data_IF_350907048991
#
_entry.id   IF_350907048991
#
_cell.length_a   1.000
_cell.length_b   1.000
_cell.length_c   1.000
_cell.angle_alpha   90.00
_cell.angle_beta   90.00
_cell.angle_gamma   90.00
#
_symmetry.space_group_name_H-M   'P 1'
#
loop_
_entity.id
_entity.type
_entity.pdbx_description
1 polymer ?
#
# COMPACT_ATOMS: atom_id res chain seq x y z
N UNK A 1 -26.41 1.66 2.48
CA UNK A 1 -25.76 1.69 3.59
C UNK A 1 -26.74 3.20 4.59
N UNK A 2 -27.04 4.05 4.34
CA UNK A 2 -27.70 5.04 4.97
C UNK A 2 -29.23 4.79 5.04
N UNK A 3 -30.06 3.48 4.35
CA UNK A 3 -31.10 3.14 4.95
C UNK A 3 -31.12 2.31 5.71
N UNK A 4 -29.58 2.05 6.45
CA UNK A 4 -29.66 0.53 7.63
C UNK A 4 -30.39 1.17 8.72
N UNK A 5 -30.85 0.72 9.22
CA UNK A 5 -31.10 1.07 10.95
C UNK A 5 -29.97 0.73 11.79
N UNK A 6 -29.03 0.17 11.87
CA UNK A 6 -28.05 0.05 12.38
C UNK A 6 -27.12 1.09 12.54
N UNK A 7 -26.78 1.78 10.95
CA UNK A 7 -26.41 2.90 10.56
C UNK A 7 -26.73 3.89 10.94
N UNK A 8 -28.30 4.01 10.86
CA UNK A 8 -29.07 5.09 11.51
C UNK A 8 -28.88 5.48 13.43
N UNK A 9 -28.84 4.55 14.13
CA UNK A 9 -28.61 4.60 15.29
C UNK A 9 -27.05 4.61 15.63
N UNK A 10 -25.88 4.49 15.18
CA UNK A 10 -24.77 4.60 15.08
C UNK A 10 -24.48 6.08 14.91
N UNK A 11 -25.17 7.25 13.74
CA UNK A 11 -25.40 8.68 13.37
C UNK A 11 -25.30 8.88 14.51
N UNK A 12 -27.11 8.87 15.02
CA UNK A 12 -27.51 9.68 15.88
C UNK A 12 -26.44 9.63 17.29
N UNK A 13 -26.04 8.31 17.71
CA UNK A 13 -25.18 8.90 18.95
C UNK A 13 -23.24 9.22 18.30
N UNK A 14 -23.17 9.23 17.33
CA UNK A 14 -22.11 10.02 16.71
C UNK A 14 -20.88 10.30 17.40
N UNK A 15 -21.54 11.86 17.96
CA UNK A 15 -21.37 13.18 19.07
C UNK A 15 -20.95 12.18 20.47
N UNK A 16 -21.08 10.99 20.75
CA UNK A 16 -20.82 10.27 22.24
C UNK A 16 -19.26 9.53 21.76
N UNK A 17 -18.70 9.57 20.91
CA UNK A 17 -17.70 9.18 20.67
C UNK A 17 -16.81 10.06 20.56
N UNK A 18 -15.75 10.23 20.67
CA UNK A 18 -14.29 10.92 21.04
C UNK A 18 -13.33 11.26 19.76
N UNK A 19 -13.19 9.83 19.25
CA UNK A 19 -12.96 9.49 17.90
C UNK A 19 -13.29 8.81 17.17
N UNK A 20 -13.74 9.24 15.77
CA UNK A 20 -14.37 8.57 14.57
C UNK A 20 -13.04 8.27 13.40
N UNK A 21 -12.71 7.18 13.17
CA UNK A 21 -11.28 6.40 12.62
C UNK A 21 -12.57 5.89 11.48
N UNK A 22 -11.97 6.71 9.90
CA UNK A 22 -12.19 6.16 8.94
C UNK A 22 -11.18 5.50 7.91
N UNK A 23 -11.64 4.31 7.04
CA UNK A 23 -10.73 3.81 6.47
C UNK A 23 -10.92 4.44 4.83
N UNK A 24 -9.80 4.90 4.74
CA UNK A 24 -9.66 6.62 3.94
C UNK A 24 -9.63 5.70 2.33
N UNK A 25 -9.29 4.91 1.64
CA UNK A 25 -9.83 3.92 0.13
C UNK A 25 -10.98 3.87 -0.27
N UNK A 26 -11.91 4.90 -0.86
CA UNK A 26 -13.06 4.67 -1.42
C UNK A 26 -14.36 3.85 -0.49
N UNK A 27 -14.21 5.03 0.78
CA UNK A 27 -15.24 4.93 1.90
C UNK A 27 -15.70 5.97 2.03
N UNK A 28 -16.26 7.08 0.95
CA UNK A 28 -16.44 8.21 1.11
C UNK A 28 -17.96 8.21 1.83
N UNK A 29 -18.76 7.25 1.64
CA UNK A 29 -19.95 6.86 1.70
C UNK A 29 -20.17 6.86 3.69
N UNK A 30 -18.86 6.79 4.11
CA UNK A 30 -18.77 7.49 5.95
C UNK A 30 -18.32 8.62 6.39
N UNK A 31 -17.83 9.43 5.45
CA UNK A 31 -17.12 10.75 5.44
C UNK A 31 -18.72 11.77 6.23
N UNK A 32 -20.12 11.70 5.91
CA UNK A 32 -21.27 12.32 6.73
C UNK A 32 -21.10 12.20 7.92
N UNK A 33 -20.51 11.28 8.67
CA UNK A 33 -20.39 10.78 10.22
C UNK A 33 -19.27 12.30 10.52
N UNK A 34 -18.72 12.57 9.57
CA UNK A 34 -17.48 14.06 10.09
C UNK A 34 -18.71 15.13 10.08
N UNK A 35 -19.68 15.44 9.66
CA UNK A 35 -20.49 16.63 9.46
C UNK A 35 -20.76 16.82 11.37
N UNK A 36 -20.65 18.23 11.43
CA UNK A 36 -20.49 18.50 12.72
C UNK A 36 -20.29 18.27 13.75
N UNK A 37 -19.62 16.89 13.61
CA UNK A 37 -18.77 16.45 14.86
C UNK A 37 -17.79 17.33 15.06
N UNK A 38 -17.36 17.39 16.64
CA UNK A 38 -16.52 17.79 17.32
C UNK A 38 -15.71 16.56 18.04
N UNK A 39 -15.32 16.01 17.76
CA UNK A 39 -14.05 15.07 18.15
C UNK A 39 -13.46 14.81 17.18
N UNK A 40 -12.27 14.15 17.40
CA UNK A 40 -10.98 13.67 16.32
C UNK A 40 -11.38 12.81 15.09
N UNK A 41 -11.12 13.07 14.04
CA UNK A 41 -11.19 12.17 12.71
C UNK A 41 -9.67 11.97 12.64
N UNK A 42 -9.66 10.53 12.58
CA UNK A 42 -8.80 9.93 12.44
C UNK A 42 -8.72 8.34 10.75
N UNK A 43 -7.37 9.15 9.78
CA UNK A 43 -7.81 8.58 8.38
C UNK A 43 -7.12 6.78 9.14
N UNK A 44 -7.71 5.86 8.04
CA UNK A 44 -6.75 4.55 8.35
C UNK A 44 -6.50 4.14 6.62
N UNK A 45 -5.52 4.20 6.47
CA UNK A 45 -5.42 3.73 5.21
C UNK A 45 -4.78 2.26 5.48
N UNK A 46 -5.45 1.56 4.72
CA UNK A 46 -5.14 -0.08 4.80
C UNK A 46 -4.45 -0.59 3.24
N UNK A 47 -3.99 0.41 2.45
CA UNK A 47 -2.84 -0.41 1.32
C UNK A 47 -1.85 0.27 1.21
N UNK A 48 -1.51 1.26 2.31
CA UNK A 48 -0.57 1.34 2.38
C UNK A 48 -0.28 2.72 2.34
N UNK A 49 1.07 3.57 1.98
CA UNK A 49 1.11 4.86 1.80
C UNK A 49 0.70 5.14 0.06
N UNK A 50 0.16 6.38 -0.15
CA UNK A 50 -0.55 6.42 -1.12
C UNK A 50 -1.07 8.49 -1.09
N UNK A 51 -0.78 8.98 -2.12
CA UNK A 51 -0.77 10.09 -2.55
C UNK A 51 -1.65 10.66 -1.52
N UNK A 52 -2.93 10.40 -1.67
CA UNK A 52 -4.60 11.00 -1.78
C UNK A 52 -4.15 11.06 -0.21
N UNK A 53 -3.67 10.30 0.31
CA UNK A 53 -4.03 9.89 1.59
C UNK A 53 -3.13 10.92 2.77
N UNK A 54 -1.95 11.18 1.81
CA UNK A 54 -0.95 11.71 2.62
C UNK A 54 -0.48 13.22 1.88
N UNK A 55 -1.35 13.77 0.96
CA UNK A 55 -1.54 14.80 0.67
C UNK A 55 -2.73 15.77 1.73
N UNK A 56 -3.08 15.25 2.09
CA UNK A 56 -4.70 14.88 3.20
C UNK A 56 -3.73 16.18 4.50
N UNK A 57 -2.55 15.73 4.74
CA UNK A 57 -2.11 16.33 6.24
C UNK A 57 -0.60 17.32 5.54
N UNK A 58 -0.64 17.10 4.18
CA UNK A 58 -0.10 18.37 3.64
C UNK A 58 1.73 17.64 3.21
N UNK A 59 1.74 16.26 2.92
CA UNK A 59 2.86 15.67 2.49
C UNK A 59 2.81 15.36 1.28
N UNK A 60 3.41 16.19 0.12
CA UNK A 60 3.58 15.52 -1.36
C UNK A 60 4.96 14.63 -1.43
N UNK A 61 4.23 13.24 -1.56
CA UNK A 61 4.96 12.28 -1.52
C UNK A 61 6.19 12.60 -2.84
N UNK A 62 7.41 12.24 -2.59
CA UNK A 62 8.38 12.00 -3.25
C UNK A 62 8.64 11.03 -4.35
N UNK A 63 7.71 12.16 -5.75
CA UNK A 63 7.98 10.96 -6.74
C UNK A 63 9.37 11.03 -7.75
N UNK A 64 10.04 11.05 -7.12
CA UNK A 64 11.46 10.85 -7.21
C UNK A 64 12.04 9.64 -6.78
N UNK A 65 11.26 8.97 -5.78
CA UNK A 65 12.14 7.67 -5.01
C UNK A 65 10.46 6.95 -4.70
N UNK A 66 9.51 7.47 -4.57
CA UNK A 66 8.03 6.94 -4.45
C UNK A 66 7.00 6.40 -5.52
N UNK A 67 7.18 5.31 -5.84
CA UNK A 67 6.46 4.71 -6.96
C UNK A 67 4.59 5.15 -6.90
N UNK A 68 3.95 4.92 -7.44
CA UNK A 68 2.85 5.48 -7.60
C UNK A 68 2.26 4.06 -7.41
N UNK A 69 0.56 3.83 -6.39
CA UNK A 69 0.52 3.07 -6.25
C UNK A 69 -0.13 1.82 -7.15
N UNK A 70 -0.45 2.48 -8.48
CA UNK A 70 -0.96 1.68 -9.87
C UNK A 70 0.24 1.32 -10.71
N UNK A 71 1.53 1.66 -10.25
CA UNK A 71 2.58 1.17 -11.19
C UNK A 71 3.32 -0.27 -10.35
N UNK A 72 4.24 -0.84 -11.43
CA UNK A 72 4.92 -1.98 -10.52
C UNK A 72 6.36 -1.50 -10.28
N UNK A 73 6.67 -0.31 -10.59
CA UNK A 73 8.04 0.58 -10.17
C UNK A 73 8.54 0.23 -8.77
N UNK A 74 9.35 0.42 -8.10
CA UNK A 74 9.74 -0.05 -7.34
C UNK A 74 11.02 1.66 -6.46
N UNK A 75 11.72 1.18 -5.40
CA UNK A 75 12.46 2.57 -4.96
C UNK A 75 13.27 2.71 -6.10
N UNK A 76 13.89 1.89 -6.45
CA UNK A 76 15.00 2.25 -7.84
C UNK A 76 14.57 2.27 -9.19
N UNK A 77 13.89 3.18 -9.07
CA UNK A 77 12.95 3.74 -11.02
C UNK A 77 14.22 4.35 -11.26
N UNK A 78 14.60 3.43 -12.58
CA UNK A 78 15.15 4.31 -14.37
C UNK A 78 14.41 5.69 -14.75
N UNK A 79 15.49 6.16 -15.40
CA UNK A 79 14.97 7.49 -15.64
C UNK A 79 13.62 7.71 -16.15
N UNK A 80 13.53 6.72 -17.12
CA UNK A 80 12.20 6.57 -17.68
C UNK A 80 10.75 6.46 -16.71
N UNK A 81 10.99 5.72 -15.84
CA UNK A 81 9.86 5.57 -15.01
C UNK A 81 9.86 6.43 -13.97
N UNK A 82 11.17 7.24 -13.71
CA UNK A 82 11.01 8.21 -13.00
C UNK A 82 9.97 9.38 -13.90
N UNK A 83 10.43 9.91 -15.52
CA UNK A 83 9.65 10.44 -15.78
C UNK A 83 7.74 9.97 -15.74
N UNK A 84 7.53 8.92 -15.92
CA UNK A 84 6.67 8.48 -16.30
C UNK A 84 5.67 8.67 -15.03
N UNK A 85 6.35 8.39 -13.91
CA UNK A 85 5.96 7.78 -12.26
C UNK A 85 5.13 9.30 -11.75
N UNK A 86 5.13 10.53 -12.02
CA UNK A 86 4.75 11.34 -11.56
C UNK A 86 3.28 11.94 -12.48
N UNK A 87 3.43 11.03 -13.58
CA UNK A 87 1.86 11.31 -14.31
C UNK A 87 1.18 9.71 -14.16
N UNK A 88 1.90 9.06 -13.98
CA UNK A 88 1.27 7.57 -12.99
C UNK A 88 0.62 7.94 -11.57
N UNK A 89 1.07 8.80 -10.77
CA UNK A 89 0.96 9.22 -9.53
C UNK A 89 -0.19 10.59 -9.81
N UNK A 90 -0.01 11.22 -9.93
CA UNK A 90 -1.51 12.14 -10.39
C UNK A 90 -2.29 12.14 -10.71
N UNK A 91 -2.58 11.45 -11.88
CA UNK A 91 -3.55 10.69 -13.26
C UNK A 91 -4.55 10.08 -11.89
N UNK A 92 -4.16 9.35 -11.13
CA UNK A 92 -4.95 8.92 -10.13
C UNK A 92 -5.77 9.59 -8.89
N UNK A 93 -5.12 10.15 -8.55
CA UNK A 93 -5.36 11.56 -7.78
C UNK A 93 -6.04 12.44 -8.40
N UNK A 94 -5.56 13.09 -9.48
CA UNK A 94 -6.66 14.08 -10.43
C UNK A 94 -8.05 13.39 -10.56
N UNK A 95 -8.04 12.24 -11.03
CA UNK A 95 -9.21 11.49 -10.94
C UNK A 95 -10.39 11.17 -9.97
N UNK A 96 -9.90 11.01 -9.01
CA UNK A 96 -10.28 10.88 -7.49
C UNK A 96 -10.83 12.23 -7.37
N UNK A 97 -10.34 13.57 -7.70
CA UNK A 97 -10.87 14.89 -7.05
C UNK A 97 -11.65 15.03 -8.02
N UNK A 98 -11.67 14.68 -9.08
CA UNK A 98 -12.35 15.64 -10.64
C UNK A 98 -13.62 14.60 -10.57
N UNK A 99 -13.48 13.42 -10.39
CA UNK A 99 -14.59 11.88 -10.95
C UNK A 99 -15.30 11.55 -9.99
N UNK A 100 -14.43 11.18 -8.88
CA UNK A 100 -14.69 10.15 -7.51
C UNK A 100 -15.67 11.15 -6.07
N UNK A 101 -14.82 12.04 -6.33
CA UNK A 101 -15.28 12.83 -5.17
C UNK A 101 -16.74 13.35 -5.40
N UNK A 102 -17.06 14.10 -6.78
CA UNK A 102 -18.16 14.52 -7.05
C UNK A 102 -19.27 13.56 -7.08
N UNK A 103 -19.12 12.45 -7.62
CA UNK A 103 -20.28 11.35 -7.54
C UNK A 103 -20.39 11.04 -5.84
N UNK A 104 -19.69 11.21 -5.08
CA UNK A 104 -19.72 10.37 -3.58
C UNK A 104 -20.72 11.66 -3.25
N UNK A 105 -20.58 12.99 -3.56
CA UNK A 105 -21.08 14.44 -3.04
C UNK A 105 -22.49 14.07 -3.86
N UNK A 106 -22.64 14.11 -4.64
CA UNK A 106 -24.15 13.49 -5.62
C UNK A 106 -25.30 13.30 -4.75
N UNK A 107 -24.15 11.55 -4.76
CA UNK A 107 -24.73 10.06 -3.80
C UNK A 107 -25.12 10.98 -2.39
N UNK A 108 -24.21 11.16 -1.95
CA UNK A 108 -24.98 11.82 -0.31
C UNK A 108 -25.40 12.77 -0.26
N UNK A 109 -25.76 14.08 -0.88
CA UNK A 109 -26.88 15.30 -1.23
C UNK A 109 -28.24 14.58 -0.90
N UNK A 110 -28.52 13.07 -1.37
CA UNK A 110 -29.38 12.95 -1.18
C UNK A 110 -29.92 12.32 0.06
N UNK A 111 -29.47 11.97 1.04
CA UNK A 111 -29.24 11.82 2.36
C UNK A 111 -29.15 13.49 3.00
N UNK A 112 -28.39 13.53 2.69
CA UNK A 112 -28.10 14.92 3.52
C UNK A 112 -27.61 16.07 3.05
N UNK A 113 -28.91 16.82 3.14
CA UNK A 113 -28.96 18.02 1.63
C UNK A 113 -28.18 19.06 1.60
N UNK A 114 -27.74 19.19 2.71
CA UNK A 114 -26.91 20.49 3.48
C UNK A 114 -25.79 19.61 3.15
N UNK A 115 -24.90 19.19 3.06
CA UNK A 115 -23.64 18.69 3.71
C UNK A 115 -22.63 19.52 2.12
N UNK A 116 -21.67 19.55 3.72
CA UNK A 116 -20.62 20.55 2.43
C UNK A 116 -19.96 19.27 1.51
N UNK A 117 -18.97 20.39 1.03
CA UNK A 117 -17.83 20.00 0.15
C UNK A 117 -17.69 18.78 0.57
N UNK A 118 -17.40 17.58 -0.06
CA UNK A 118 -16.97 16.11 0.97
C UNK A 118 -15.17 16.00 1.42
N UNK A 119 -14.76 17.29 0.39
CA UNK A 119 -13.43 17.51 0.44
C UNK A 119 -12.68 17.98 1.90
N UNK A 120 -13.59 18.80 2.04
CA UNK A 120 -13.85 19.95 3.40
C UNK A 120 -13.99 19.56 4.95
N UNK A 121 -14.25 18.00 4.82
CA UNK A 121 -15.09 16.71 5.95
C UNK A 121 -13.70 16.05 5.89
N UNK A 122 -13.10 15.29 4.60
CA UNK A 122 -12.58 14.45 4.61
C UNK A 122 -11.05 14.82 4.99
N UNK A 123 -10.39 15.76 4.46
CA UNK A 123 -9.26 16.26 4.86
C UNK A 123 -8.90 16.54 6.04
N UNK A 124 -9.91 16.95 6.95
CA UNK A 124 -9.71 17.13 8.27
C UNK A 124 -9.14 16.12 9.13
N UNK A 125 -8.40 15.26 8.54
CA UNK A 125 -8.26 14.74 9.49
C UNK A 125 -7.27 15.25 10.79
N UNK A 126 -7.02 14.63 11.77
CA UNK A 126 -5.91 15.27 12.67
C UNK A 126 -4.83 14.22 12.94
N UNK A 127 -4.98 13.00 12.38
CA UNK A 127 -4.17 11.68 12.05
C UNK A 127 -4.04 10.75 10.78
N UNK A 128 -2.94 10.24 10.37
CA UNK A 128 -3.73 9.22 9.46
C UNK A 128 -2.49 8.01 10.23
N UNK A 129 -3.00 6.61 10.43
CA UNK A 129 -2.40 5.47 10.54
C UNK A 129 -2.74 4.83 9.27
N UNK A 130 -1.18 4.43 9.21
CA UNK A 130 -0.93 3.57 7.88
C UNK A 130 -0.15 2.16 8.13
N UNK A 131 -1.27 1.23 6.99
CA UNK A 131 -0.52 0.35 7.06
C UNK A 131 0.71 -0.26 6.42
N UNK A 132 1.31 0.40 6.59
CA UNK A 132 2.62 -0.20 6.05
C UNK A 132 3.62 0.06 7.45
N UNK A 133 4.97 -0.75 6.91
CA UNK A 133 6.24 -0.64 7.88
C UNK A 133 7.47 -1.12 6.68
N UNK A 134 8.20 -0.17 7.04
CA UNK A 134 9.87 0.44 6.44
C UNK A 134 10.36 -0.91 6.36
N UNK A 135 10.71 -1.67 6.99
CA UNK A 135 11.18 -3.11 6.61
C UNK A 135 10.64 -3.66 5.43
N UNK A 136 9.35 -4.08 5.52
CA UNK A 136 7.92 -4.27 3.96
C UNK A 136 8.35 -3.20 2.96
N UNK A 137 8.20 -1.95 3.12
CA UNK A 137 7.68 -1.05 1.81
C UNK A 137 8.75 -0.62 1.66
N UNK A 138 9.50 -0.11 2.54
CA UNK A 138 10.81 1.14 1.68
C UNK A 138 10.54 2.12 3.10
N UNK A 139 11.84 2.80 3.44
CA UNK A 139 11.87 3.68 3.93
C UNK A 139 11.18 4.96 3.43
N UNK A 140 10.54 6.22 3.99
CA UNK A 140 9.41 6.83 3.49
C UNK A 140 9.38 8.36 4.26
N UNK A 141 9.61 9.30 3.76
CA UNK A 141 9.02 10.75 5.06
C UNK A 141 7.82 11.09 5.11
N UNK A 142 7.75 10.36 6.30
CA UNK A 142 6.64 10.64 7.02
C UNK A 142 6.19 11.74 7.98
N UNK A 143 4.88 12.80 7.72
CA UNK A 143 4.75 13.36 8.92
C UNK A 143 4.88 13.09 10.08
N UNK A 144 5.10 13.62 11.59
CA UNK A 144 4.62 12.98 12.98
C UNK A 144 2.69 12.46 12.72
N UNK A 145 2.70 13.07 11.85
CA UNK A 145 1.44 13.00 12.34
C UNK A 145 0.42 11.49 11.00
N UNK A 146 1.55 11.08 10.69
CA UNK A 146 1.76 10.05 9.60
C UNK A 146 2.14 8.51 10.33
N UNK A 147 1.17 8.06 10.99
CA UNK A 147 2.05 6.58 11.89
C UNK A 147 1.91 5.76 11.47
N UNK A 148 3.19 4.77 11.24
CA UNK A 148 3.07 3.40 10.62
C UNK A 148 2.60 2.70 11.90
N UNK A 149 1.51 1.63 11.16
CA UNK A 149 0.85 0.70 11.75
C UNK A 149 0.97 -0.66 11.25
N UNK A 150 1.57 -0.69 10.04
CA UNK A 150 1.96 -1.90 9.42
C UNK A 150 1.91 -3.22 10.64
N UNK A 151 1.78 -4.13 9.45
CA UNK A 151 1.38 -5.59 10.50
C UNK A 151 0.75 -5.27 11.48
N UNK A 152 -0.40 -4.76 12.13
CA UNK A 152 -1.24 -4.74 13.00
C UNK A 152 -2.16 -5.61 13.07
N UNK A 153 -2.19 -6.63 11.70
CA UNK A 153 -2.67 -8.37 11.60
C UNK A 153 -1.91 -9.17 12.15
N UNK A 154 -0.25 -8.69 12.08
CA UNK A 154 0.23 -9.74 12.53
C UNK A 154 0.72 -10.32 14.12
N UNK A 155 0.52 -11.54 14.57
CA UNK A 155 0.48 -11.63 15.79
C UNK A 155 1.65 -13.35 15.51
N UNK A 156 1.87 -13.25 17.08
CA UNK A 156 2.41 -14.68 17.29
C UNK A 156 1.42 -15.63 17.14
N UNK A 157 2.46 -16.94 16.69
CA UNK A 157 1.46 -18.41 16.20
C UNK A 157 0.90 -18.93 17.40
N UNK A 158 -0.36 -18.68 18.00
CA UNK A 158 -0.83 -19.99 18.66
C UNK A 158 -0.76 -21.07 18.34
N UNK A 159 -0.98 -22.12 19.05
CA UNK A 159 -1.41 -23.63 19.02
C UNK A 159 -2.43 -24.32 18.05
N UNK A 160 -1.77 -25.08 17.02
CA UNK A 160 -2.89 -25.28 16.51
C UNK A 160 -3.94 -26.37 17.07
N UNK A 161 -5.10 -26.51 15.90
CA UNK A 161 -5.55 -27.96 16.81
C UNK A 161 -5.25 -29.15 16.39
N UNK A 162 -5.59 -30.02 16.99
CA UNK A 162 -4.72 -31.35 17.16
C UNK A 162 -3.91 -32.26 15.45
N UNK A 163 -5.27 -32.51 14.91
CA UNK A 163 -5.85 -33.07 13.49
C UNK A 163 -5.13 -32.15 12.29
N UNK A 164 -4.75 -30.68 12.41
CA UNK A 164 -4.09 -29.77 11.99
C UNK A 164 -2.55 -30.15 11.69
N UNK A 165 -2.39 -29.68 13.57
CA UNK A 165 -0.97 -30.28 14.32
C UNK A 165 -0.62 -31.78 13.57
N UNK A 166 -1.08 -32.41 13.43
CA UNK A 166 -0.68 -33.87 13.12
C UNK A 166 -0.28 -33.69 11.51
N UNK A 167 -1.29 -33.04 10.69
CA UNK A 167 -0.83 -32.65 9.30
C UNK A 167 0.22 -31.88 8.72
N UNK A 168 0.73 -31.00 10.18
CA UNK A 168 1.84 -30.54 10.11
C UNK A 168 3.27 -30.88 10.00
N UNK A 169 3.10 -31.91 11.37
CA UNK A 169 4.49 -32.11 11.39
C UNK A 169 4.42 -33.93 10.78
N UNK A 170 3.59 -34.16 10.27
CA UNK A 170 3.82 -35.33 9.49
C UNK A 170 4.28 -35.11 7.67
N UNK A 171 4.38 -33.76 8.12
CA UNK A 171 5.46 -33.13 6.48
C UNK A 171 6.78 -33.01 6.66
N UNK A 172 7.46 -33.52 7.71
CA UNK A 172 8.58 -33.78 8.37
C UNK A 172 9.55 -33.05 7.87
N UNK A 173 10.60 -33.33 7.07
CA UNK A 173 11.59 -32.52 6.63
C UNK A 173 11.76 -31.49 5.28
N UNK A 174 10.36 -32.06 4.41
CA UNK A 174 9.99 -31.85 3.53
C UNK A 174 8.94 -30.22 4.02
N UNK A 175 8.56 -30.37 4.55
CA UNK A 175 7.82 -29.44 4.87
C UNK A 175 6.04 -29.14 4.57
N UNK A 176 5.98 -28.10 4.70
CA UNK A 176 4.40 -27.63 4.47
C UNK A 176 4.41 -26.17 3.48
N UNK A 177 3.95 -26.09 2.83
CA UNK A 177 3.28 -25.10 1.77
C UNK A 177 1.88 -24.80 1.80
N UNK A 178 1.79 -24.04 2.15
CA UNK A 178 0.55 -22.97 2.65
C UNK A 178 0.29 -22.16 1.45
N UNK A 179 -1.46 -22.53 1.06
CA UNK A 179 -1.26 -21.69 -0.37
C UNK A 179 -2.86 -21.01 -0.01
N UNK A 180 -2.92 -20.01 -0.40
CA UNK A 180 -4.18 -18.96 -0.53
C UNK A 180 -4.06 -17.55 -0.80
N UNK A 181 -5.78 -17.38 -1.55
CA UNK A 181 -5.60 -16.51 -2.74
C UNK A 181 -6.46 -15.19 -1.88
N UNK A 182 -6.60 -14.95 -0.57
CA UNK A 182 -7.48 -14.39 0.04
C UNK A 182 -8.49 -14.35 0.62
N UNK A 183 -9.64 -13.21 0.81
CA UNK A 183 -11.09 -13.51 1.18
C UNK A 183 -11.91 -13.48 0.31
N UNK A 184 -11.26 -12.32 -1.22
CA UNK A 184 -12.25 -11.38 -2.13
C UNK A 184 -12.07 -12.80 -3.06
N UNK A 185 -11.11 -13.55 -3.65
CA UNK A 185 -10.95 -14.20 -4.41
C UNK A 185 -11.18 -15.21 -4.00
N UNK A 186 -12.21 -16.46 -3.99
CA UNK A 186 -12.30 -18.05 -3.76
C UNK A 186 -11.60 -18.66 -4.70
N UNK A 187 -10.95 -19.96 -4.05
CA UNK A 187 -10.26 -20.85 -4.72
C UNK A 187 -10.54 -21.47 -5.37
N UNK A 188 -12.40 -22.13 -5.26
CA UNK A 188 -13.34 -22.22 -5.90
C UNK A 188 -13.69 -21.75 -7.37
N UNK A 189 -13.36 -20.20 -7.33
CA UNK A 189 -13.63 -19.47 -9.05
C UNK A 189 -12.34 -19.44 -9.69
N UNK A 190 -11.13 -20.37 -8.80
CA UNK A 190 -10.23 -20.47 -10.40
C UNK A 190 -10.90 -21.34 -11.59
N UNK A 191 -10.59 -20.74 -12.65
CA UNK A 191 -11.06 -21.83 -13.93
C UNK A 191 -10.72 -23.11 -13.66
N UNK A 192 -11.03 -24.15 -13.88
CA UNK A 192 -11.23 -25.51 -14.13
C UNK A 192 -9.35 -25.71 -14.36
N UNK A 193 -8.87 -25.28 -15.77
CA UNK A 193 -7.66 -25.86 -16.40
C UNK A 193 -6.95 -25.09 -15.67
N UNK A 194 -6.72 -24.55 -14.36
CA UNK A 194 -5.77 -23.68 -13.38
C UNK A 194 -5.82 -24.76 -12.17
N UNK A 195 -7.14 -25.02 -12.22
CA UNK A 195 -7.02 -25.91 -10.90
C UNK A 195 -6.34 -27.45 -11.43
N UNK A 196 -5.89 -27.64 -12.16
CA UNK A 196 -5.96 -29.15 -12.90
C UNK A 196 -4.26 -28.29 -12.60
N UNK A 197 -3.64 -27.74 -13.09
CA UNK A 197 -2.45 -27.66 -13.39
C UNK A 197 -1.55 -27.48 -11.35
N UNK A 198 -2.52 -26.60 -10.53
CA UNK A 198 -2.11 -26.35 -9.29
C UNK A 198 -2.24 -28.38 -8.54
N UNK A 199 -3.23 -28.66 -8.74
CA UNK A 199 -3.70 -30.27 -8.01
C UNK A 199 -2.15 -30.99 -8.81
N UNK A 200 -1.81 -31.16 -9.81
CA UNK A 200 -0.93 -32.12 -10.43
C UNK A 200 0.44 -31.44 -10.31
N UNK A 201 0.55 -30.22 -10.04
CA UNK A 201 1.89 -29.83 -9.62
C UNK A 201 2.18 -30.03 -7.87
N UNK A 202 0.73 -29.98 -7.43
CA UNK A 202 0.95 -30.40 -5.86
C UNK A 202 1.09 -31.64 -5.86
N UNK A 203 0.68 -32.83 -6.38
CA UNK A 203 0.57 -34.30 -6.01
C UNK A 203 2.19 -34.51 -6.54
N UNK A 204 3.07 -33.80 -7.17
CA UNK A 204 4.31 -34.09 -7.58
C UNK A 204 5.90 -33.55 -6.64
N UNK A 205 4.94 -32.51 -5.81
CA UNK A 205 5.90 -32.15 -4.55
C UNK A 205 5.72 -32.93 -3.52
N UNK A 206 7.32 -33.29 -2.68
CA UNK A 206 7.13 -34.06 -1.57
C UNK A 206 7.00 -33.39 -0.60
N UNK A 207 6.29 -32.24 -0.48
CA UNK A 207 5.66 -31.17 0.53
C UNK A 207 4.19 -31.76 0.93
N UNK A 208 4.02 -31.75 2.12
CA UNK A 208 2.70 -31.37 2.07
C UNK A 208 2.17 -30.18 1.40
N UNK A 209 0.53 -30.18 1.33
CA UNK A 209 -0.09 -28.42 0.75
C UNK A 209 -1.04 -28.19 1.64
N UNK A 210 -1.27 -27.46 2.23
CA UNK A 210 -2.53 -26.66 3.04
C UNK A 210 -3.07 -25.74 2.42
N UNK A 211 -4.12 -25.91 1.38
CA UNK A 211 -4.50 -25.32 0.88
C UNK A 211 -6.00 -24.68 1.07
N UNK A 212 -6.34 -23.31 0.94
CA UNK A 212 -7.62 -22.44 1.82
C UNK A 212 -8.19 -22.37 0.44
N UNK A 213 -9.71 -23.45 0.53
CA UNK A 213 -10.24 -24.19 -0.55
C UNK A 213 -11.40 -24.35 -0.30
N UNK A 214 -12.47 -23.72 -0.46
CA UNK A 214 -14.01 -23.18 -0.49
C UNK A 214 -15.28 -24.65 -0.78
N UNK A 215 -15.02 -25.35 -1.82
CA UNK A 215 -15.22 -26.43 -2.40
C UNK A 215 -14.83 -27.75 -2.31
N UNK A 216 -16.21 -28.56 -2.49
CA UNK A 216 -15.36 -30.24 -2.49
C UNK A 216 -15.74 -30.80 -3.87
N UNK A 217 -15.07 -30.00 -5.12
CA UNK A 217 -15.24 -30.56 -6.39
C UNK A 217 -13.87 -31.02 -6.87
N UNK A 218 -12.45 -31.39 -6.39
CA UNK A 218 -11.43 -31.49 -6.77
C UNK A 218 -10.82 -33.05 -6.19
N UNK A 219 -10.54 -33.93 -7.11
CA UNK A 219 -9.45 -34.88 -6.90
C UNK A 219 -8.44 -34.43 -6.25
N UNK A 220 -8.16 -34.59 -4.90
CA UNK A 220 -7.03 -34.32 -4.21
C UNK A 220 -5.77 -35.55 -3.90
N UNK A 221 -4.40 -35.22 -4.47
CA UNK A 221 -3.96 -36.62 -3.65
C UNK A 221 -3.89 -35.92 -2.68
N UNK A 222 -2.85 -37.52 -1.80
CA UNK A 222 -2.68 -37.69 -0.57
C UNK A 222 -2.15 -36.87 0.39
N UNK A 223 -0.95 -35.78 -0.50
CA UNK A 223 -0.31 -34.73 0.24
C UNK A 223 -0.81 -33.55 0.25
N UNK A 224 -2.18 -33.36 -0.10
CA UNK A 224 -3.00 -31.91 -0.08
C UNK A 224 -4.91 -31.82 1.21
N UNK A 225 -4.53 -31.22 2.13
CA UNK A 225 -5.48 -31.10 2.61
C UNK A 225 -6.35 -29.61 2.49
N UNK A 226 -7.54 -29.70 2.50
CA UNK A 226 -8.11 -28.38 1.97
C UNK A 226 -9.24 -27.87 3.08
N UNK A 227 -9.00 -26.55 3.34
CA UNK A 227 -10.02 -26.23 4.69
C UNK A 227 -10.68 -24.64 3.87
N UNK A 228 -12.09 -24.25 4.11
CA UNK A 228 -12.57 -23.43 3.89
C UNK A 228 -12.47 -22.05 4.80
N UNK A 229 -11.20 -22.39 5.61
CA UNK A 229 -10.63 -20.85 6.46
C UNK A 229 -9.36 -21.76 6.88
N UNK A 230 -8.25 -21.00 6.89
CA UNK A 230 -7.10 -21.17 7.76
C UNK A 230 -6.98 -20.49 8.68
N UNK A 231 -6.24 -20.76 10.13
CA UNK A 231 -5.78 -20.28 10.91
C UNK A 231 -4.42 -19.65 10.45
N UNK A 232 -4.38 -19.19 9.62
CA UNK A 232 -3.59 -18.35 8.70
C UNK A 232 -2.18 -18.18 9.46
N UNK A 233 -2.44 -16.94 10.44
CA UNK A 233 -1.15 -16.72 11.04
C UNK A 233 -0.79 -17.87 11.67
N UNK A 234 -1.04 -18.63 11.74
CA UNK A 234 -0.81 -20.01 13.05
C UNK A 234 -0.06 -20.90 12.35
N UNK A 235 -0.47 -21.33 10.87
CA UNK A 235 0.26 -22.16 9.73
C UNK A 235 1.26 -21.32 9.65
N UNK A 236 1.17 -19.90 9.02
CA UNK A 236 2.62 -19.42 8.71
C UNK A 236 3.50 -19.53 9.51
N UNK A 237 3.26 -19.16 10.92
CA UNK A 237 4.14 -19.35 12.19
C UNK A 237 4.71 -20.82 12.56
N UNK A 238 4.10 -21.67 11.64
CA UNK A 238 4.81 -23.34 12.45
C UNK A 238 5.85 -23.79 11.43
N UNK A 239 6.95 -23.90 12.28
CA UNK A 239 8.14 -24.72 11.84
C UNK A 239 8.22 -25.19 10.93
N UNK A 240 7.44 -25.89 10.53
CA UNK A 240 7.38 -26.76 9.49
C UNK A 240 7.27 -26.09 7.73
N UNK A 241 6.71 -24.98 8.14
CA UNK A 241 5.89 -24.29 7.13
C UNK A 241 7.26 -23.53 6.33
N UNK A 242 7.06 -23.57 4.90
CA UNK A 242 8.40 -23.55 4.23
C UNK A 242 7.91 -22.26 3.01
N UNK A 243 6.60 -22.48 2.01
CA UNK A 243 6.27 -21.64 1.52
C UNK A 243 5.01 -21.09 1.46
N UNK A 244 4.87 -19.95 1.38
CA UNK A 244 3.09 -19.26 1.51
C UNK A 244 3.23 -19.08 -0.56
N UNK A 245 2.31 -19.65 -1.20
CA UNK A 245 1.45 -19.29 -2.15
C UNK A 245 0.16 -18.61 -2.06
N UNK A 246 0.44 -17.46 -2.57
CA UNK A 246 -0.11 -16.52 -2.64
C UNK A 246 -0.45 -15.46 -3.42
N UNK A 247 -1.75 -14.87 -3.50
CA UNK A 247 -2.53 -14.01 -4.02
C UNK A 247 -1.50 -12.24 -4.44
N UNK A 248 -0.74 -12.16 -3.18
CA UNK A 248 0.23 -11.32 -2.93
C UNK A 248 -1.08 -9.75 -1.73
N UNK A 249 -1.68 -9.85 -1.42
CA UNK A 249 -2.66 -8.86 -1.02
C UNK A 249 -2.33 -8.37 0.37
N UNK A 250 -2.02 -7.34 0.80
CA UNK A 250 -1.15 -6.84 1.33
C UNK A 250 -1.01 -7.70 2.93
N UNK A 251 -2.31 -7.96 3.54
CA UNK A 251 -1.91 -8.55 4.75
C UNK A 251 -1.67 -9.79 4.93
N UNK A 252 -2.34 -10.83 3.92
CA UNK A 252 -1.44 -12.38 4.05
C UNK A 252 -0.31 -12.36 3.90
N UNK A 253 0.42 -11.24 2.70
CA UNK A 253 1.77 -11.00 2.48
C UNK A 253 2.62 -10.30 4.09
N UNK A 254 1.99 -9.46 4.73
CA UNK A 254 2.45 -9.05 6.17
C UNK A 254 2.70 -10.04 7.01
N UNK A 255 1.35 -10.88 6.98
CA UNK A 255 1.92 -12.07 8.02
C UNK A 255 2.86 -13.17 7.53
N UNK A 256 3.25 -13.47 6.05
CA UNK A 256 4.34 -14.53 6.02
C UNK A 256 5.36 -13.79 6.35
N UNK A 257 5.29 -12.65 5.73
CA UNK A 257 6.81 -11.62 5.87
C UNK A 257 7.45 -11.65 7.78
N UNK A 258 6.00 -11.69 8.40
CA UNK A 258 6.19 -11.65 9.79
C UNK A 258 6.89 -12.99 10.31
N UNK A 259 6.46 -14.05 9.71
CA UNK A 259 6.93 -15.51 10.32
C UNK A 259 7.88 -15.97 9.84
N UNK A 260 8.47 -14.93 8.63
CA UNK A 260 10.07 -15.11 8.05
C UNK A 260 9.65 -16.44 6.95
N UNK A 261 8.47 -16.64 6.23
CA UNK A 261 7.80 -17.19 5.40
C UNK A 261 8.16 -16.70 3.56
N UNK A 262 9.11 -17.22 3.12
CA UNK A 262 9.23 -16.40 1.72
C UNK A 262 8.10 -16.94 0.84
N UNK A 263 7.58 -16.14 0.02
CA UNK A 263 6.40 -16.06 -1.07
C UNK A 263 6.00 -16.63 -1.99
N UNK A 264 5.57 -17.65 -2.89
CA UNK A 264 5.51 -17.83 -4.28
C UNK A 264 4.14 -17.04 -4.74
N UNK A 265 4.50 -16.08 -5.37
CA UNK A 265 3.27 -14.71 -6.00
C UNK A 265 2.78 -14.97 -6.92
N UNK A 266 1.50 -15.03 -6.92
CA UNK A 266 0.33 -15.43 -8.00
C UNK A 266 -0.70 -14.51 -8.38
N UNK A 267 -0.10 -13.11 -8.36
CA UNK A 267 -0.91 -11.65 -8.16
C UNK A 267 -2.40 -12.21 -9.31
N UNK A 268 -3.23 -11.07 -9.01
CA UNK A 268 -4.41 -11.40 -9.89
C UNK A 268 -5.14 -9.88 -9.93
N UNK A 269 -5.55 -8.99 -9.32
CA UNK A 269 -5.81 -7.51 -9.57
C UNK A 269 -5.22 -6.71 -8.32
N UNK A 270 -5.75 -5.30 -8.73
CA UNK A 270 -5.68 -4.20 -7.58
C UNK A 270 -4.15 -4.34 -7.42
N UNK A 271 -3.97 -4.05 -5.80
CA UNK A 271 -2.72 -3.90 -5.44
C UNK A 271 -1.50 -5.51 -5.26
N UNK A 272 -2.27 -6.54 -5.66
CA UNK A 272 -1.58 -7.61 -5.60
C UNK A 272 -0.19 -7.70 -6.61
N UNK A 273 -0.33 -7.08 -8.08
CA UNK A 273 0.95 -7.20 -8.82
C UNK A 273 1.81 -6.34 -8.54
N UNK A 274 1.69 -5.35 -7.65
CA UNK A 274 2.90 -4.05 -7.50
C UNK A 274 3.18 -4.54 -6.16
N UNK A 275 2.33 -5.18 -4.83
CA UNK A 275 3.08 -5.86 -3.95
C UNK A 275 3.98 -7.52 -4.31
N UNK A 276 3.65 -7.92 -5.49
CA UNK A 276 4.42 -8.99 -5.62
C UNK A 276 5.67 -8.84 -6.33
N UNK A 277 5.62 -7.67 -7.51
CA UNK A 277 7.29 -7.19 -8.22
C UNK A 277 7.89 -6.64 -6.98
N UNK A 278 7.62 -5.77 -6.09
CA UNK A 278 8.26 -5.46 -4.97
C UNK A 278 9.00 -6.52 -4.07
N UNK A 279 8.18 -7.43 -3.45
CA UNK A 279 8.68 -8.67 -2.90
C UNK A 279 9.57 -9.64 -3.65
N UNK A 280 9.37 -9.68 -5.06
CA UNK A 280 10.20 -10.00 -6.23
C UNK A 280 11.32 -9.51 -6.23
N UNK A 281 11.20 -7.86 -6.25
CA UNK A 281 12.96 -7.46 -6.66
C UNK A 281 13.73 -7.46 -5.06
N UNK A 282 13.03 -7.28 -4.05
CA UNK A 282 13.37 -7.61 -2.34
C UNK A 282 13.89 -8.99 -2.02
N UNK A 283 13.96 -10.03 -3.17
CA UNK A 283 14.18 -11.03 -2.95
C UNK A 283 13.37 -12.24 -1.89
N UNK A 284 11.76 -11.45 -1.84
CA UNK A 284 10.81 -12.36 -0.76
C UNK A 284 10.15 -13.19 -0.73
N UNK A 285 10.08 -13.11 -2.35
CA UNK A 285 9.02 -13.79 -2.96
C UNK A 285 9.50 -13.90 -4.80
N UNK A 286 8.89 -15.23 -5.45
CA UNK A 286 9.12 -15.47 -6.31
C UNK A 286 7.67 -15.73 -7.08
N UNK A 287 7.98 -14.67 -8.31
CA UNK A 287 7.00 -14.28 -9.14
C UNK A 287 6.40 -14.79 -10.25
N UNK A 288 5.59 -15.84 -10.22
CA UNK A 288 4.30 -16.04 -11.30
C UNK A 288 3.13 -15.62 -12.03
N UNK A 289 3.19 -15.79 -13.16
CA UNK A 289 2.27 -15.27 -14.67
C UNK A 289 1.16 -16.20 -14.34
N UNK A 290 -0.09 -15.68 -14.67
CA UNK A 290 -1.48 -16.77 -14.36
C UNK A 290 -0.79 -16.83 -16.14
N UNK A 291 -0.75 -16.34 -16.96
CA UNK A 291 -0.98 -16.20 -18.02
C UNK A 291 -0.16 -17.56 -18.59
N UNK A 292 1.16 -17.74 -18.34
CA UNK A 292 2.67 -18.47 -18.00
C UNK A 292 2.36 -19.74 -16.95
N UNK A 293 1.60 -20.15 -16.23
CA UNK A 293 1.43 -20.60 -15.15
C UNK A 293 1.82 -22.32 -15.42
N UNK A 294 2.31 -22.95 -15.23
CA UNK A 294 2.35 -24.59 -15.63
C UNK A 294 2.53 -25.42 -14.42
N UNK A 295 2.49 -26.43 -14.91
CA UNK A 295 2.86 -27.44 -13.76
C UNK A 295 4.39 -27.01 -13.28
N UNK A 296 5.29 -26.91 -14.42
CA UNK A 296 6.84 -27.13 -14.23
C UNK A 296 7.24 -25.57 -13.67
N UNK A 297 6.44 -24.32 -14.16
CA UNK A 297 6.21 -23.16 -13.17
C UNK A 297 6.31 -23.77 -12.21
N UNK A 298 5.71 -23.74 -11.40
CA UNK A 298 4.98 -24.51 -9.67
C UNK A 298 6.08 -25.18 -8.86
N UNK A 299 6.56 -26.19 -9.75
CA UNK A 299 7.24 -26.60 -9.32
C UNK A 299 8.71 -26.23 -9.03
N UNK A 300 9.12 -25.74 -10.25
CA UNK A 300 10.29 -24.68 -10.07
C UNK A 300 10.26 -23.64 -9.28
N UNK A 301 9.54 -22.74 -9.05
CA UNK A 301 9.17 -21.75 -8.33
C UNK A 301 9.31 -21.88 -6.85
N UNK A 302 8.50 -22.98 -6.28
CA UNK A 302 8.69 -23.98 -4.99
C UNK A 302 10.04 -23.88 -4.64
N UNK A 303 10.77 -25.11 -5.24
CA UNK A 303 11.79 -25.94 -5.62
C UNK A 303 13.11 -24.33 -5.14
N UNK A 304 13.00 -23.49 -5.97
CA UNK A 304 13.77 -22.34 -5.72
C UNK A 304 13.54 -21.95 -4.64
N UNK A 305 12.61 -21.76 -4.26
CA UNK A 305 12.17 -20.64 -2.58
C UNK A 305 12.94 -21.30 -1.10
N UNK A 306 12.47 -23.16 -1.87
CA UNK A 306 13.12 -23.87 -0.92
C UNK A 306 14.52 -23.79 -0.77
N UNK A 307 15.50 -24.07 -1.64
CA UNK A 307 16.95 -24.53 -1.97
C UNK A 307 17.97 -23.21 -2.01
N UNK A 308 17.35 -22.28 -2.39
CA UNK A 308 18.10 -20.87 -2.61
C UNK A 308 17.89 -20.44 -0.90
N UNK A 309 18.81 -20.56 -0.38
CA UNK A 309 18.93 -19.53 0.92
C UNK A 309 18.96 -18.53 1.04
N UNK A 310 19.11 -17.66 0.31
CA UNK A 310 18.96 -15.86 -0.14
C UNK A 310 17.54 -15.66 0.08
N UNK A 311 16.80 -16.05 -0.06
CA UNK A 311 15.13 -15.59 0.21
C UNK A 311 14.49 -16.14 1.50
N UNK A 312 15.12 -17.16 2.38
CA UNK A 312 14.84 -17.87 3.65
C UNK A 312 15.87 -16.67 4.83
N UNK A 313 16.93 -15.97 4.11
CA UNK A 313 17.35 -15.26 5.10
C UNK A 313 16.98 -13.83 4.88
N UNK A 314 16.81 -13.49 3.99
CA UNK A 314 16.14 -11.86 3.30
C UNK A 314 14.62 -12.40 4.21
N UNK A 315 13.61 -13.05 3.72
CA UNK A 315 12.33 -12.77 4.93
C UNK A 315 12.65 -13.09 6.42
N UNK A 316 13.48 -13.62 6.89
CA UNK A 316 14.16 -13.60 8.27
C UNK A 316 14.91 -12.24 8.85
N UNK A 317 15.57 -11.83 8.00
CA UNK A 317 15.84 -10.37 8.56
C UNK A 317 14.97 -9.36 8.74
N UNK A 318 13.64 -9.57 7.28
CA UNK A 318 12.63 -8.50 7.29
C UNK A 318 11.65 -9.05 8.54
N UNK A 319 11.53 -10.58 9.00
CA UNK A 319 10.91 -11.16 10.18
C UNK A 319 11.45 -10.36 11.37
N UNK A 320 12.47 -10.49 12.16
CA UNK A 320 13.75 -9.82 12.64
C UNK A 320 13.02 -8.31 13.21
N UNK A 321 13.38 -7.68 12.10
CA UNK A 321 12.49 -6.14 12.25
C UNK A 321 11.05 -6.00 11.81
N UNK A 322 10.14 -6.70 11.83
CA UNK A 322 8.99 -6.70 11.41
C UNK A 322 8.47 -6.83 13.23
N UNK A 323 9.36 -7.96 14.11
CA UNK A 323 9.28 -8.20 15.42
C UNK A 323 10.29 -7.26 16.45
N UNK A 324 11.17 -6.84 16.35
CA UNK A 324 11.96 -5.76 17.15
C UNK A 324 11.39 -3.91 16.63
N UNK A 325 10.63 -4.37 17.67
CA UNK A 325 9.47 -2.71 17.45
C UNK A 325 9.19 -2.56 19.13
N UNK A 326 9.67 -1.14 19.09
CA UNK A 326 9.29 -0.30 20.89
C UNK A 326 8.36 -0.73 21.30
N UNK A 327 7.25 -1.12 20.46
CA UNK A 327 5.70 -1.22 20.93
C UNK A 327 5.16 -1.98 19.60
N UNK A 328 4.33 -2.89 19.69
CA UNK A 328 3.39 -3.55 19.01
C UNK A 328 2.83 -2.42 18.06
N UNK A 329 2.05 -2.77 16.70
CA UNK A 329 1.69 -1.58 16.15
C UNK A 329 0.14 -1.41 16.70
N UNK A 330 -0.42 -1.86 17.31
CA UNK A 330 -1.51 -2.06 17.98
C UNK A 330 -1.08 -1.24 19.13
N UNK A 331 -0.58 -1.54 19.91
CA UNK A 331 -0.34 -0.04 21.27
C UNK A 331 0.17 1.20 20.45
N UNK A 332 0.45 1.33 19.39
CA UNK A 332 1.19 2.51 19.00
C UNK A 332 0.22 3.25 18.06
N UNK A 333 -1.33 2.32 17.44
CA UNK A 333 -2.22 2.54 16.75
C UNK A 333 -2.94 3.42 18.16
N UNK A 334 -3.08 2.99 19.18
CA UNK A 334 -4.14 3.49 20.47
C UNK A 334 -3.55 4.39 20.92
N UNK A 335 -2.19 4.44 21.38
CA UNK A 335 -1.21 5.61 21.61
C UNK A 335 -1.56 7.21 21.18
N UNK A 336 -1.37 7.05 19.75
CA UNK A 336 -1.29 7.64 18.72
C UNK A 336 -2.72 8.66 18.89
N UNK A 337 -4.07 7.40 18.98
CA UNK A 337 -5.67 7.75 18.73
C UNK A 337 -5.48 8.27 20.00
N UNK A 338 -5.37 7.56 21.16
CA UNK A 338 -5.78 8.88 22.39
C UNK A 338 -5.01 10.33 22.38
N UNK A 339 -3.62 9.89 22.20
CA UNK A 339 -2.83 11.48 21.65
C UNK A 339 -3.38 12.71 21.21
N UNK A 340 -4.17 11.92 19.83
CA UNK A 340 -4.67 13.26 19.12
C UNK A 340 -6.44 13.32 20.20
N UNK A 341 -6.61 12.16 20.90
CA UNK A 341 -8.16 13.05 21.64
C UNK A 341 -7.81 13.77 22.72
N UNK A 342 -6.36 13.46 23.67
CA UNK A 342 -6.33 14.86 24.77
C UNK A 342 -5.46 15.95 24.29
N UNK A 343 -5.14 15.78 23.15
CA UNK A 343 -4.81 17.19 22.20
C UNK A 343 -5.74 17.70 21.16
N UNK A 344 -6.57 17.16 21.57
CA UNK A 344 -8.40 18.02 20.39
C UNK A 344 -7.45 18.31 18.71
N UNK A 345 -7.00 17.00 18.53
CA UNK A 345 -6.60 16.81 16.71
C UNK A 345 -5.16 17.53 16.72
N UNK A 346 -4.24 17.73 17.87
CA UNK A 346 -2.79 17.93 17.86
C UNK A 346 -2.51 19.89 17.07
N UNK A 347 -3.36 20.09 16.92
CA UNK A 347 -3.05 21.86 16.13
C UNK A 347 -1.51 21.73 16.09
N UNK A 348 -1.05 21.47 16.82
CA UNK A 348 0.82 21.89 17.11
C UNK A 348 1.52 20.73 16.05
N UNK A 349 0.92 19.81 15.47
CA UNK A 349 1.83 18.91 14.94
C UNK A 349 1.28 19.29 13.13
N UNK A 350 0.12 20.11 13.05
CA UNK A 350 -0.28 20.58 11.70
C UNK A 350 1.14 21.52 10.44
N UNK A 351 1.63 20.54 9.96
CA UNK A 351 2.48 20.93 8.76
C UNK A 351 2.00 21.93 7.86
N UNK A 352 3.34 22.99 7.48
CA UNK A 352 3.03 24.14 6.91
C UNK A 352 2.57 23.97 5.64
N UNK A 353 3.29 22.90 5.15
CA UNK A 353 3.01 22.18 3.61
C UNK A 353 1.75 22.05 3.41
N UNK A 354 0.97 21.64 4.30
CA UNK A 354 -0.53 21.75 3.94
C UNK A 354 -1.21 23.16 3.40
N UNK A 355 -0.41 24.25 3.54
CA UNK A 355 -1.10 25.40 2.94
C UNK A 355 -0.57 25.38 1.44
N UNK A 356 0.10 24.53 1.06
CA UNK A 356 0.91 25.14 -0.45
C UNK A 356 0.07 23.91 -1.60
N UNK A 357 -0.04 24.53 -2.33
CA UNK A 357 -0.41 23.85 -3.52
C UNK A 357 1.42 22.86 -4.10
N UNK A 358 0.85 22.32 -5.21
CA UNK A 358 2.12 21.15 -6.09
C UNK A 358 3.01 22.48 -6.09
N UNK A 359 2.53 23.18 -7.09
CA UNK A 359 3.61 24.01 -7.45
C UNK A 359 4.38 24.78 -6.61
N UNK A 360 4.28 25.18 -5.63
CA UNK A 360 4.76 25.87 -4.56
C UNK A 360 5.27 24.89 -3.76
N UNK A 361 5.24 23.61 -3.43
CA UNK A 361 5.37 22.58 -2.48
C UNK A 361 6.99 22.36 -3.23
N UNK A 362 7.16 22.03 -4.63
CA UNK A 362 7.94 21.71 -5.51
C UNK A 362 9.17 23.03 -5.67
N UNK A 363 8.75 23.85 -5.09
CA UNK A 363 9.36 25.74 -5.93
C UNK A 363 9.67 25.66 -7.12
N UNK A 364 8.74 25.01 -8.04
CA UNK A 364 8.46 25.81 -9.48
C UNK A 364 8.33 26.89 -9.83
N UNK A 365 7.41 27.55 -8.79
CA UNK A 365 7.19 29.05 -9.11
C UNK A 365 8.13 29.78 -9.04
N UNK A 366 9.02 29.58 -7.61
CA UNK A 366 10.26 29.94 -7.64
C UNK A 366 11.62 29.64 -8.98
N UNK A 367 11.54 28.38 -9.21
CA UNK A 367 12.69 28.09 -10.16
C UNK A 367 12.46 29.37 -11.33
N UNK A 368 10.99 29.01 -11.98
CA UNK A 368 10.15 29.60 -13.29
C UNK A 368 10.71 31.63 -12.87
N UNK A 369 10.35 32.11 -11.58
CA UNK A 369 10.84 32.91 -11.47
C UNK A 369 12.17 33.95 -11.90
N UNK A 370 13.31 32.64 -11.10
CA UNK A 370 15.04 33.33 -11.51
C UNK A 370 14.94 32.87 -12.72
N UNK A 371 14.53 31.64 -13.58
CA UNK A 371 14.80 31.75 -15.36
C UNK A 371 14.39 32.94 -16.06
N UNK A 372 13.33 33.63 -15.49
CA UNK A 372 12.73 35.02 -16.36
C UNK A 372 13.70 36.11 -16.10
N UNK A 373 14.27 36.33 -14.63
CA UNK A 373 15.52 37.19 -13.93
C UNK A 373 16.46 36.71 -14.90
N UNK A 374 16.89 35.47 -14.84
CA UNK A 374 18.23 35.27 -15.81
C UNK A 374 18.23 35.79 -16.77
N UNK A 375 16.78 35.43 -17.77
CA UNK A 375 16.79 35.63 -19.14
C UNK A 375 16.41 36.69 -19.73
N UNK A 376 15.90 37.56 -18.73
CA UNK A 376 15.61 39.65 -19.04
C UNK A 376 17.12 39.97 -18.80
N UNK A 377 18.19 39.60 -17.76
CA UNK A 377 19.41 40.41 -17.60
C UNK A 377 19.87 39.46 -18.66
N UNK A 378 20.50 38.34 -19.15
CA UNK A 378 21.35 38.08 -20.66
C UNK A 378 20.69 38.77 -21.55
N UNK A 379 19.57 39.13 -22.11
CA UNK A 379 19.44 39.90 -23.29
C UNK A 379 19.05 41.32 -23.02
N UNK A 380 18.94 41.91 -21.52
CA UNK A 380 19.54 43.39 -21.61
C UNK A 380 20.97 43.39 -22.15
N UNK A 381 21.74 42.80 -21.06
CA UNK A 381 23.41 42.55 -21.01
C UNK A 381 23.65 42.68 -22.60
N UNK A 382 22.97 41.69 -23.42
CA UNK A 382 23.46 41.69 -24.81
C UNK A 382 23.23 42.48 -25.78
N UNK A 383 21.44 43.03 -25.39
CA UNK A 383 21.18 44.21 -25.95
C UNK A 383 22.27 45.67 -25.75
N UNK A 384 22.53 45.80 -24.43
CA UNK A 384 23.81 47.05 -23.68
C UNK A 384 24.86 46.55 -24.53
N UNK A 385 25.62 45.71 -24.91
CA UNK A 385 26.43 45.07 -25.44
C UNK A 385 26.51 45.56 -26.99
N UNK A 386 25.54 45.21 -27.59
CA UNK A 386 25.06 45.33 -29.02
C UNK A 386 25.02 46.86 -29.51
N UNK A 387 24.16 47.72 -28.82
CA UNK A 387 24.11 49.58 -28.66
C UNK A 387 25.31 49.92 -28.62
N UNK A 388 26.21 49.43 -27.57
CA UNK A 388 27.58 49.99 -27.15
C UNK A 388 28.63 49.86 -28.63
N UNK A 389 28.77 48.18 -29.11
CA UNK A 389 29.32 48.20 -30.22
C UNK A 389 29.29 49.11 -31.31
N UNK A 390 27.18 49.25 -31.80
CA UNK A 390 27.01 50.12 -33.06
C UNK A 390 27.30 51.24 -32.29
N UNK A 391 27.31 51.42 -31.40
CA UNK A 391 28.00 53.34 -31.14
C UNK A 391 29.41 53.28 -31.76
N UNK A 392 30.28 52.37 -30.79
CA UNK A 392 31.80 52.52 -31.73
C UNK A 392 31.76 52.26 -33.05
N UNK A 393 31.33 51.55 -33.44
CA UNK A 393 31.62 51.28 -35.20
C UNK A 393 30.91 52.75 -35.94
N UNK A 394 29.64 53.39 -35.69
CA UNK A 394 29.14 54.54 -36.18
C UNK A 394 30.12 55.75 -35.75
N UNK A 395 31.00 55.49 -34.86
CA UNK A 395 32.20 56.70 -34.45
C UNK A 395 33.47 56.34 -35.78
N UNK A 396 33.49 55.57 -35.71
CA UNK A 396 34.77 54.95 -37.18
C UNK A 396 34.80 55.68 -38.22
N UNK A 397 32.93 55.57 -38.47
CA UNK A 397 32.93 56.50 -39.94
C UNK A 397 32.84 57.92 -40.14
N UNK A 398 33.23 58.84 -39.00
CA UNK A 398 32.89 59.89 -38.67
C UNK A 398 34.22 60.62 -38.89
N UNK A 399 35.61 60.49 -39.14
CA UNK A 399 36.74 60.59 -38.73
C UNK A 399 37.63 60.93 -40.03
N UNK A 400 36.90 60.51 -41.10
CA UNK A 400 37.56 60.91 -42.70
C UNK A 400 37.41 61.88 -42.87
#
# INVERSE_FOLDING_TARGET
MWSNEAIQRLWQNRDSYQAIVIIGYINEVAVPFLLDYKGVYINLCTPGVELLHMKQQGNWLPMSVLPGIKTTFTHDMTFMERVLNPLLTLWPYLNYQYNVIPRFQELLQKFFPNLPPLTTLYWNSSLTLINSHYAVDGPMPLLPTQVEVGTINAKKANPLPQDLEEFMEGAGEAGVIVFSLGSVVKSGEIPHSYKMILVEAFRRLPQRVLWRYEDDDLDLPANVLTMKWLPQQDVLGHRRTRVFISHCGTFGTQEALYHGVPVLALPIAHDQPRNAQRFAKKGYAYLLNWKDLSVNAILNGVKTLIKDPTYRERVKDVSRMLQDQKESAGERAVWWVEHAIRHQGSPLLVYAGKRLNFFQYIMLDVFVFWLVVLSAWAFLSCYCVRRLSGLCCSRKDKIE
#
